data_IF_807356440089
#
_entry.id   IF_807356440089
#
_cell.length_a   1.000
_cell.length_b   1.000
_cell.length_c   1.000
_cell.angle_alpha   90.00
_cell.angle_beta   90.00
_cell.angle_gamma   90.00
#
_symmetry.space_group_name_H-M   'P 1'
#
loop_
_entity.id
_entity.type
_entity.pdbx_description
1 polymer ?
#
# COMPACT_ATOMS: atom_id res chain seq x y z
N UNK A 1 17.36 16.64 -7.49
CA UNK A 1 16.41 16.37 -7.18
C UNK A 1 15.40 17.13 -7.43
N UNK A 2 14.46 16.44 -8.61
CA UNK A 2 13.28 17.42 -8.60
C UNK A 2 12.18 17.51 -7.83
N UNK A 3 11.75 19.13 -7.75
CA UNK A 3 10.79 19.42 -6.41
C UNK A 3 9.25 18.87 -7.37
N UNK A 4 9.29 17.84 -6.30
CA UNK A 4 7.92 16.40 -6.60
C UNK A 4 6.91 17.66 -5.78
N UNK A 5 5.77 18.11 -6.97
CA UNK A 5 4.82 18.55 -7.15
C UNK A 5 3.23 18.26 -5.85
N UNK A 6 3.02 19.03 -5.07
CA UNK A 6 2.26 18.69 -3.28
C UNK A 6 0.99 18.90 -4.12
N UNK A 7 0.46 17.69 -4.47
CA UNK A 7 -1.38 17.84 -5.37
C UNK A 7 -2.10 17.94 -3.53
N UNK A 8 -3.01 18.93 -3.70
CA UNK A 8 -4.40 19.25 -2.43
C UNK A 8 -4.99 17.46 -2.43
N UNK A 9 -5.76 17.71 -1.69
CA UNK A 9 -6.20 16.50 -1.12
C UNK A 9 -5.52 14.84 -1.82
N UNK A 10 -4.28 14.90 -2.27
CA UNK A 10 -3.55 13.78 -2.09
C UNK A 10 -3.13 12.53 -0.88
N UNK A 11 -2.53 11.52 -1.05
CA UNK A 11 -2.15 10.95 0.00
C UNK A 11 -1.26 10.59 -0.46
N UNK A 12 0.28 10.56 0.27
CA UNK A 12 1.44 9.72 -0.23
C UNK A 12 1.67 8.12 0.34
N UNK A 13 2.49 7.34 -0.75
CA UNK A 13 2.32 6.23 -0.91
C UNK A 13 3.75 6.22 -0.51
N UNK A 14 4.72 5.21 0.00
CA UNK A 14 5.74 5.31 -0.01
C UNK A 14 5.99 3.58 -0.06
N UNK A 15 6.26 3.00 -1.07
CA UNK A 15 6.44 1.14 -1.09
C UNK A 15 8.19 1.17 -1.19
N UNK A 16 8.11 0.00 -0.45
CA UNK A 16 9.71 -0.55 -0.53
C UNK A 16 10.21 -0.88 -2.03
N UNK A 17 11.21 -1.57 -2.47
CA UNK A 17 11.53 -2.03 -3.78
C UNK A 17 11.00 -3.43 -3.14
N UNK A 18 10.10 -3.69 -4.98
CA UNK A 18 9.40 -5.37 -4.75
C UNK A 18 7.98 -5.31 -4.23
N UNK A 19 7.26 -3.81 -3.82
CA UNK A 19 6.02 -4.06 -3.41
C UNK A 19 5.48 -4.72 -4.36
N UNK A 20 4.47 -5.47 -4.44
CA UNK A 20 3.54 -6.26 -5.05
C UNK A 20 2.48 -4.97 -6.18
N UNK A 21 1.87 -4.22 -5.24
CA UNK A 21 0.96 -3.38 -5.83
C UNK A 21 1.43 -2.03 -6.30
N UNK A 22 2.81 -1.50 -6.01
CA UNK A 22 3.31 0.06 -6.83
C UNK A 22 2.63 -0.01 -7.91
N UNK A 23 2.23 -0.45 -9.19
CA UNK A 23 2.53 -0.91 -10.55
C UNK A 23 0.53 -0.64 -11.17
N UNK A 24 -0.39 -1.52 -10.28
CA UNK A 24 -1.72 -1.39 -10.14
C UNK A 24 -2.30 -1.35 -9.10
N UNK A 25 -2.24 -0.74 -8.87
CA UNK A 25 -3.33 -0.03 -7.40
C UNK A 25 -4.89 -0.01 -7.43
N UNK A 26 -5.90 -0.92 -7.04
CA UNK A 26 -7.17 -1.32 -7.47
C UNK A 26 -7.87 -0.64 -6.72
N UNK A 27 -7.42 -1.08 -5.07
CA UNK A 27 -8.04 -0.77 -3.85
C UNK A 27 -7.50 -0.22 -2.90
N UNK A 28 -7.77 -0.03 -1.91
CA UNK A 28 -7.51 1.10 -0.72
C UNK A 28 -8.20 0.98 0.89
N UNK A 29 -7.79 0.80 1.92
CA UNK A 29 -8.69 0.22 3.39
C UNK A 29 -8.21 1.17 4.33
N UNK A 30 -8.61 1.86 5.28
CA UNK A 30 -8.02 2.41 6.13
C UNK A 30 -8.31 1.21 7.56
N UNK A 31 -7.40 1.54 8.44
CA UNK A 31 -7.51 0.39 9.54
C UNK A 31 -6.60 1.20 10.73
N UNK A 32 -7.21 1.97 11.60
CA UNK A 32 -6.75 2.47 12.76
C UNK A 32 -5.22 3.81 11.85
N UNK A 33 -4.12 3.31 12.38
CA UNK A 33 -2.72 3.85 11.63
C UNK A 33 -2.01 3.13 10.50
N UNK A 34 -2.97 2.07 10.18
CA UNK A 34 -2.40 1.14 8.64
C UNK A 34 -4.08 1.80 7.42
N UNK A 35 -2.89 1.72 6.59
CA UNK A 35 -3.08 1.66 5.09
C UNK A 35 -2.96 -0.09 4.67
N UNK A 36 -4.15 -0.70 4.09
CA UNK A 36 -3.84 -1.76 3.24
C UNK A 36 -4.39 -1.05 1.62
N UNK A 37 -3.25 -1.77 0.81
CA UNK A 37 -3.68 -1.62 -0.29
C UNK A 37 -3.64 -3.07 -1.27
N UNK A 38 -4.41 -2.89 -2.55
CA UNK A 38 -4.60 -3.93 -3.14
C UNK A 38 -4.65 -4.09 -4.54
N UNK A 39 -3.87 -4.35 -5.32
CA UNK A 39 -3.70 -4.60 -6.80
C UNK A 39 -4.41 -5.81 -7.66
N UNK A 40 -5.24 -5.27 -8.54
CA UNK A 40 -5.73 -6.42 -9.22
C UNK A 40 -5.27 -7.68 -9.89
N UNK A 41 -3.70 -7.11 -10.17
CA UNK A 41 -3.06 -7.76 -10.82
C UNK A 41 -2.26 -8.80 -9.88
N UNK A 42 -2.38 -8.91 -8.47
CA UNK A 42 -1.51 -8.72 -7.21
C UNK A 42 -2.08 -9.93 -6.34
N UNK A 43 -1.41 -10.94 -6.43
CA UNK A 43 -2.34 -12.08 -5.40
C UNK A 43 -1.63 -12.13 -3.97
N UNK A 44 -1.77 -10.34 -3.51
CA UNK A 44 -1.17 -10.09 -2.23
C UNK A 44 -1.54 -8.85 -2.04
N UNK A 45 -1.82 -8.36 -0.59
CA UNK A 45 -1.81 -7.28 0.02
C UNK A 45 -0.69 -6.19 0.54
N UNK A 46 -0.68 -5.14 0.77
CA UNK A 46 0.72 -4.53 1.29
C UNK A 46 -0.21 -3.51 2.36
N UNK A 47 0.12 -3.78 3.11
CA UNK A 47 0.05 -2.73 4.59
C UNK A 47 1.09 -1.89 4.86
N UNK A 48 0.67 -0.60 5.33
CA UNK A 48 1.42 0.29 4.74
C UNK A 48 1.13 1.12 6.11
N UNK A 49 2.47 1.63 7.05
CA UNK A 49 1.92 2.62 8.43
C UNK A 49 2.41 4.18 8.17
N UNK A 50 1.04 4.44 8.75
CA UNK A 50 0.50 6.26 8.61
C UNK A 50 2.36 6.54 9.20
N UNK A 51 2.99 7.36 8.59
CA UNK A 51 3.87 8.51 9.12
C UNK A 51 3.93 9.48 9.14
N UNK A 52 4.96 10.48 10.05
CA UNK A 52 4.52 11.57 10.84
C UNK A 52 4.17 12.87 9.23
N UNK A 53 3.68 13.46 9.10
CA UNK A 53 3.24 14.45 8.08
C UNK A 53 3.88 15.33 7.71
N UNK A 54 5.03 15.77 6.09
CA UNK A 54 6.01 16.29 5.67
C UNK A 54 5.13 17.89 5.07
N UNK A 55 5.54 18.82 5.77
CA UNK A 55 5.16 19.57 4.85
C UNK A 55 3.45 20.13 4.57
N UNK A 56 3.12 19.63 3.52
CA UNK A 56 1.73 20.04 3.13
C UNK A 56 0.99 18.72 2.92
N UNK A 57 2.21 17.27 3.15
CA UNK A 57 1.71 15.78 3.14
C UNK A 57 1.40 15.29 4.60
N UNK A 58 -0.02 16.18 4.58
CA UNK A 58 -0.69 15.15 6.11
C UNK A 58 -1.05 13.68 6.02
N UNK A 59 -1.13 12.84 4.75
CA UNK A 59 -1.36 12.02 4.70
C UNK A 59 -0.56 11.03 4.29
N UNK A 60 0.62 10.53 4.86
CA UNK A 60 1.27 9.74 4.61
C UNK A 60 1.86 8.28 4.93
N UNK A 61 1.76 7.69 3.87
CA UNK A 61 1.67 6.15 4.14
C UNK A 61 3.10 5.42 3.87
N UNK A 62 3.91 4.49 4.47
CA UNK A 62 4.89 3.97 3.87
C UNK A 62 5.60 2.57 5.21
N UNK A 63 6.55 2.52 5.21
CA UNK A 63 7.33 1.09 5.85
C UNK A 63 6.28 -0.11 5.32
N UNK A 64 6.04 -0.50 4.29
CA UNK A 64 5.35 -1.82 3.61
C UNK A 64 5.80 -3.02 4.19
N UNK A 65 4.66 -3.65 4.24
CA UNK A 65 4.77 -5.23 4.16
C UNK A 65 3.91 -5.79 3.25
N UNK A 66 4.46 -6.62 2.45
CA UNK A 66 3.47 -7.39 1.53
C UNK A 66 2.85 -8.95 2.43
N UNK A 67 1.72 -8.96 1.82
CA UNK A 67 0.84 -10.19 2.97
C UNK A 67 0.29 -11.25 1.73
N UNK A 68 1.25 -12.46 1.31
CA UNK A 68 0.42 -13.27 0.03
C UNK A 68 -1.15 -13.15 0.56
N UNK A 69 -1.78 -13.15 -0.29
CA UNK A 69 -3.42 -13.57 -0.29
C UNK A 69 -4.04 -15.24 0.20
N UNK A 70 -3.12 -15.86 -0.13
CA UNK A 70 -3.26 -16.64 0.57
C UNK A 70 -2.86 -17.55 1.78
N UNK A 71 -2.25 -16.01 2.45
CA UNK A 71 -1.85 -16.83 4.22
C UNK A 71 -2.93 -15.91 4.63
N UNK A 72 -3.76 -15.31 3.83
CA UNK A 72 -5.04 -14.09 4.48
C UNK A 72 -6.07 -14.86 4.48
N UNK A 73 -6.32 -15.54 3.45
CA UNK A 73 -7.59 -16.78 2.33
C UNK A 73 -7.91 -18.09 2.64
N UNK A 74 -8.34 -18.59 3.13
CA UNK A 74 -8.16 -20.09 2.26
C UNK A 74 -9.20 -19.58 0.69
N UNK A 75 -8.09 -19.99 0.18
CA UNK A 75 -8.13 -19.53 -1.52
C UNK A 75 -8.06 -20.94 -2.37
N UNK A 76 -9.25 -21.32 -2.98
CA UNK A 76 -9.47 -22.22 -3.74
C UNK A 76 -8.19 -22.69 -4.76
N UNK A 77 -7.51 -23.67 -4.72
CA UNK A 77 -6.92 -24.07 -5.78
C UNK A 77 -5.18 -24.63 -5.00
N UNK A 78 -5.21 -24.18 -3.83
CA UNK A 78 -4.17 -25.20 -2.90
C UNK A 78 -4.55 -26.28 -3.00
N UNK A 79 -3.85 -27.47 -4.20
CA UNK A 79 -3.74 -28.86 -3.90
C UNK A 79 -2.70 -29.83 -3.38
N UNK A 80 -2.66 -29.67 -2.96
CA UNK A 80 -2.22 -31.67 -1.83
C UNK A 80 -0.71 -31.19 -1.76
#
# INVERSE_FOLDING_TARGET
>A
MAKKTLIPHSVRLEFAPGALVHSNLSGAAFTDDWLWVAGDEACAVDRLRRLDPVQRETLRFGQGQSFALAELLDLPGEAA
#
